data_IF_111496043249
#
_entry.id   IF_111496043249
#
_cell.length_a   1.000
_cell.length_b   1.000
_cell.length_c   1.000
_cell.angle_alpha   90.00
_cell.angle_beta   90.00
_cell.angle_gamma   90.00
#
_symmetry.space_group_name_H-M   'P 1'
#
loop_
_entity.id
_entity.type
_entity.pdbx_description
1 polymer ?
#
# COMPACT_ATOMS: atom_id res chain seq x y z
N UNK A 1 -6.82 21.11 -2.01
CA UNK A 1 -6.10 20.27 -2.85
C UNK A 1 -5.82 18.79 -2.52
N UNK A 2 -6.07 17.91 -2.69
CA UNK A 2 -6.29 16.26 -2.99
C UNK A 2 -4.85 15.78 -2.60
N UNK A 3 -4.24 16.45 -1.58
CA UNK A 3 -2.80 15.48 -0.86
C UNK A 3 -3.13 14.46 0.14
N UNK A 4 -4.19 14.88 0.61
CA UNK A 4 -4.45 13.61 1.81
C UNK A 4 -5.54 13.15 1.79
N UNK A 5 -5.68 12.10 2.34
CA UNK A 5 -7.08 11.02 1.91
C UNK A 5 -6.96 10.19 3.02
N UNK A 6 -8.16 9.86 3.31
CA UNK A 6 -8.69 8.66 4.27
C UNK A 6 -9.44 7.59 3.65
N UNK A 7 -9.63 6.03 4.16
CA UNK A 7 -10.17 5.12 3.76
C UNK A 7 -11.77 5.38 4.61
N UNK A 8 -12.94 5.33 3.82
CA UNK A 8 -14.18 5.01 3.83
C UNK A 8 -14.74 3.43 3.23
N UNK A 9 -14.73 2.41 3.77
CA UNK A 9 -14.43 0.95 3.82
C UNK A 9 -13.06 1.09 2.81
N UNK A 10 -12.84 0.57 1.55
CA UNK A 10 -12.21 0.36 0.97
C UNK A 10 -11.68 1.82 -0.40
N UNK A 11 -12.59 2.41 0.04
CA UNK A 11 -12.53 3.63 -0.81
C UNK A 11 -11.74 4.93 -0.29
N UNK A 12 -11.06 5.39 -1.11
CA UNK A 12 -10.05 6.33 -0.83
C UNK A 12 -10.84 7.54 -1.04
N UNK A 13 -11.34 8.30 0.14
CA UNK A 13 -11.46 9.89 0.05
C UNK A 13 -10.90 10.86 0.46
N UNK A 14 -11.02 12.66 -0.37
CA UNK A 14 -9.63 13.07 0.36
C UNK A 14 -10.19 13.72 1.58
N UNK A 15 -9.09 14.52 2.30
CA UNK A 15 -9.78 15.09 3.41
C UNK A 15 -8.60 16.38 3.46
N UNK A 16 -8.45 16.79 4.98
CA UNK A 16 -7.64 17.99 5.29
C UNK A 16 -6.25 17.27 6.12
N UNK A 17 -5.08 18.36 6.34
CA UNK A 17 -4.01 17.27 6.76
C UNK A 17 -4.36 17.07 8.40
N UNK A 18 -4.91 17.95 8.96
CA UNK A 18 -5.36 17.21 10.36
C UNK A 18 -6.14 16.19 11.08
N UNK A 19 -7.22 15.73 9.92
CA UNK A 19 -8.16 14.64 9.55
C UNK A 19 -7.70 13.04 9.37
N UNK A 20 -6.34 13.62 8.18
CA UNK A 20 -5.89 12.81 7.84
C UNK A 20 -4.70 12.22 9.05
N UNK A 21 -3.95 13.51 9.68
CA UNK A 21 -3.28 13.07 10.92
C UNK A 21 -3.62 12.34 11.92
N UNK A 22 -5.02 12.62 12.54
CA UNK A 22 -5.67 11.77 13.02
C UNK A 22 -5.99 10.14 12.79
N UNK A 23 -6.86 10.27 11.81
CA UNK A 23 -6.88 8.77 10.95
C UNK A 23 -5.64 7.93 10.62
N UNK A 24 -4.77 8.44 10.48
CA UNK A 24 -3.35 7.61 10.03
C UNK A 24 -2.64 6.99 12.24
N UNK A 25 -3.15 7.85 13.32
CA UNK A 25 -2.62 7.82 14.39
C UNK A 25 -3.41 6.43 15.15
N UNK A 26 -4.74 6.89 14.43
CA UNK A 26 -5.87 6.07 15.01
C UNK A 26 -6.14 4.55 14.28
N UNK A 27 -5.65 4.66 13.20
CA UNK A 27 -6.07 3.50 12.24
C UNK A 27 -4.75 2.92 12.11
N UNK A 28 -3.78 2.17 13.46
CA UNK A 28 -2.24 1.96 12.56
C UNK A 28 -2.87 0.74 11.76
N UNK A 29 -3.39 -0.33 12.49
CA UNK A 29 -3.62 -1.35 11.60
C UNK A 29 -4.79 -1.81 10.78
N UNK A 30 -5.66 -0.82 10.92
CA UNK A 30 -6.41 -0.67 9.71
C UNK A 30 -6.22 -0.46 8.92
N UNK A 31 -5.35 0.36 8.27
CA UNK A 31 -4.83 0.35 6.90
C UNK A 31 -3.95 -0.66 6.43
N UNK A 32 -3.44 -1.75 7.04
CA UNK A 32 -2.95 -2.65 6.28
C UNK A 32 -4.25 -3.59 5.35
N UNK A 33 -3.51 -3.60 3.53
CA UNK A 33 -4.52 -4.22 2.90
C UNK A 33 -3.88 -5.52 2.87
N UNK A 34 -2.88 -6.08 3.10
CA UNK A 34 -2.52 -7.49 3.56
C UNK A 34 -1.12 -7.23 3.72
N UNK A 35 -0.45 -8.41 4.64
CA UNK A 35 0.95 -8.42 5.39
C UNK A 35 1.05 -9.86 5.23
N UNK A 36 1.93 -10.44 5.08
CA UNK A 36 2.42 -11.88 4.82
C UNK A 36 3.68 -11.79 4.80
N UNK A 37 4.22 -13.12 5.68
CA UNK A 37 5.28 -13.41 5.53
C UNK A 37 6.17 -15.32 4.63
N UNK A 38 6.60 -14.96 4.16
CA UNK A 38 7.39 -16.19 3.41
C UNK A 38 8.56 -16.19 4.34
N UNK A 39 8.77 -17.48 4.73
CA UNK A 39 10.44 -17.43 5.36
C UNK A 39 10.67 -16.52 5.98
N UNK A 40 11.98 -15.76 5.57
CA UNK A 40 12.27 -14.79 6.55
C UNK A 40 11.81 -12.95 5.72
N UNK A 41 11.06 -13.51 4.72
CA UNK A 41 10.48 -11.78 3.98
C UNK A 41 9.25 -11.76 3.99
N UNK A 42 9.06 -10.36 4.50
CA UNK A 42 8.08 -9.88 4.62
C UNK A 42 6.80 -8.74 3.71
N UNK A 43 5.92 -9.24 3.22
CA UNK A 43 5.77 -8.26 1.98
C UNK A 43 4.74 -7.56 2.70
N UNK A 44 4.70 -6.64 2.65
CA UNK A 44 3.34 -5.41 3.83
C UNK A 44 2.87 -4.48 2.37
N UNK A 45 1.57 -4.61 2.29
CA UNK A 45 0.67 -3.78 1.78
C UNK A 45 0.12 -2.67 2.55
N UNK A 46 0.26 -1.04 2.46
CA UNK A 46 -0.24 -0.39 3.62
C UNK A 46 -1.09 0.81 2.70
N UNK A 47 -2.16 1.22 3.18
CA UNK A 47 -2.41 2.56 2.92
C UNK A 47 -2.12 3.46 3.30
N UNK A 48 -1.16 4.50 2.42
CA UNK A 48 -0.33 5.68 3.13
C UNK A 48 -1.32 7.10 2.85
N UNK A 49 -2.54 7.15 2.45
CA UNK A 49 -3.16 8.27 2.57
C UNK A 49 -2.76 9.60 2.17
N UNK A 50 -1.62 9.40 1.70
CA UNK A 50 -0.68 10.35 1.26
C UNK A 50 -0.26 10.69 -0.30
N UNK A 51 -0.90 11.47 -1.14
CA UNK A 51 -0.63 10.98 -2.83
C UNK A 51 1.06 11.23 -2.83
N UNK A 52 1.23 10.18 -3.31
CA UNK A 52 2.74 9.98 -3.87
C UNK A 52 2.96 10.41 -5.30
N UNK A 53 2.35 10.72 -6.23
CA UNK A 53 2.21 11.07 -7.49
C UNK A 53 2.57 11.84 -7.57
N UNK A 54 3.66 12.43 -8.66
CA UNK A 54 4.02 13.37 -9.15
C UNK A 54 4.17 13.89 -10.54
N UNK A 55 4.22 14.99 -11.04
CA UNK A 55 3.28 15.54 -12.05
C UNK A 55 2.10 15.30 -12.58
N UNK A 56 0.94 14.80 -11.69
CA UNK A 56 -0.11 15.18 -12.14
C UNK A 56 -0.74 13.31 -12.12
N UNK A 57 -1.92 13.12 -12.41
CA UNK A 57 -2.27 11.61 -12.85
C UNK A 57 -2.98 11.16 -11.45
N UNK A 58 -3.70 10.10 -11.71
CA UNK A 58 -4.17 9.51 -10.69
C UNK A 58 -3.56 9.59 -9.23
N UNK A 59 -3.66 9.63 -8.53
CA UNK A 59 -3.14 9.96 -6.37
C UNK A 59 -2.77 8.68 -6.38
N UNK A 60 -1.55 8.39 -5.96
CA UNK A 60 -0.70 6.70 -5.54
C UNK A 60 -0.90 6.80 -3.72
N UNK A 61 -1.50 5.93 -3.24
CA UNK A 61 -2.39 6.23 -2.16
C UNK A 61 -1.95 4.86 -1.19
N UNK A 62 -1.67 3.69 -2.09
CA UNK A 62 -1.28 2.54 -1.39
C UNK A 62 0.31 2.12 -1.82
N UNK A 63 0.84 1.22 -0.80
CA UNK A 63 2.30 0.64 -0.91
C UNK A 63 2.12 -0.48 -0.91
N UNK A 64 3.20 -1.49 -1.55
CA UNK A 64 3.75 -2.72 -1.29
C UNK A 64 5.07 -2.53 -1.14
N UNK A 65 5.57 -3.27 0.09
CA UNK A 65 7.19 -3.11 0.65
C UNK A 65 7.21 -4.50 0.60
N UNK A 66 8.87 -4.92 0.51
CA UNK A 66 9.13 -6.20 0.70
C UNK A 66 10.71 -5.87 1.75
N UNK A 67 10.50 -7.21 3.21
CA UNK A 67 11.65 -6.75 3.79
C UNK A 67 12.19 -8.50 3.85
N UNK A 68 13.36 -8.15 3.47
CA UNK A 68 14.53 -9.36 3.44
C UNK A 68 14.56 -9.68 2.18
N UNK A 69 15.47 -10.69 2.16
CA UNK A 69 15.72 -11.60 0.74
C UNK A 69 16.12 -10.45 -0.02
N UNK A 70 16.05 -11.47 -1.56
CA UNK A 70 16.53 -11.15 -2.44
C UNK A 70 15.88 -9.84 -2.70
N UNK A 71 14.40 -9.54 -2.81
CA UNK A 71 13.74 -8.39 -3.30
C UNK A 71 13.87 -7.50 -2.20
N UNK A 72 14.65 -7.70 -1.26
CA UNK A 72 14.49 -6.19 -0.22
C UNK A 72 14.59 -4.98 -0.27
N UNK A 73 13.05 -4.29 -0.09
CA UNK A 73 12.81 -3.01 -0.09
C UNK A 73 12.28 -2.69 -2.13
N UNK A 74 12.18 -3.71 -2.52
CA UNK A 74 11.30 -3.91 -3.98
C UNK A 74 10.01 -3.14 -2.77
N UNK A 75 9.59 -2.18 -4.36
CA UNK A 75 8.22 -1.44 -3.75
C UNK A 75 7.10 -1.73 -5.36
N UNK A 76 6.05 -0.80 -5.01
CA UNK A 76 5.29 -0.59 -6.00
C UNK A 76 4.12 0.15 -5.04
N UNK A 77 3.50 1.22 -5.84
CA UNK A 77 2.46 2.33 -5.56
C UNK A 77 1.25 1.74 -6.42
N UNK A 78 0.06 1.97 -5.76
CA UNK A 78 -1.19 2.06 -6.04
C UNK A 78 -2.34 3.37 -6.32
N UNK A 79 -3.50 3.20 -6.76
CA UNK A 79 -4.43 4.28 -6.35
C UNK A 79 -5.63 4.02 -5.62
N UNK A 80 -5.86 2.65 -5.75
CA UNK A 80 -7.07 1.83 -5.32
C UNK A 80 -6.55 0.41 -4.54
N UNK A 81 -7.50 0.23 -4.07
CA UNK A 81 -7.67 -0.91 -2.75
C UNK A 81 -7.44 -2.31 -3.79
N UNK A 82 -8.26 -1.88 -4.60
CA UNK A 82 -8.26 -3.39 -5.28
C UNK A 82 -7.40 -3.41 -6.71
N UNK A 83 -6.89 -2.50 -6.98
CA UNK A 83 -4.78 -2.71 -7.24
C UNK A 83 -3.88 -2.45 -6.60
N UNK A 84 -4.05 -2.65 -5.12
CA UNK A 84 -3.10 -2.89 -4.18
C UNK A 84 -3.30 -4.19 -3.79
N UNK A 85 -4.26 -5.05 -3.95
CA UNK A 85 -4.64 -6.38 -3.17
C UNK A 85 -4.25 -7.35 -4.48
N UNK A 86 -4.57 -7.00 -5.75
CA UNK A 86 -3.74 -7.31 -7.16
C UNK A 86 -2.35 -7.46 -6.77
N UNK A 87 -1.44 -6.08 -6.92
CA UNK A 87 -0.18 -6.04 -6.69
C UNK A 87 0.36 -6.51 -5.59
N UNK A 88 -0.11 -7.21 -4.10
CA UNK A 88 0.37 -7.74 -2.98
C UNK A 88 0.62 -9.38 -3.96
N UNK A 89 -0.52 -9.56 -3.87
CA UNK A 89 -0.51 -10.96 -4.69
C UNK A 89 0.39 -11.02 -6.05
N UNK A 90 0.62 -10.35 -6.13
CA UNK A 90 2.20 -9.98 -7.54
C UNK A 90 3.85 -10.14 -6.95
N UNK A 91 2.96 -9.33 -6.24
CA UNK A 91 4.41 -9.29 -5.24
C UNK A 91 5.01 -10.59 -4.31
N UNK A 92 3.87 -10.83 -4.08
CA UNK A 92 4.68 -12.54 -3.00
C UNK A 92 4.72 -13.49 -4.23
N UNK A 93 3.75 -13.58 -5.04
CA UNK A 93 3.86 -14.73 -6.35
C UNK A 93 6.01 -14.57 -6.51
N UNK A 94 6.36 -12.98 -7.04
CA UNK A 94 7.31 -12.53 -7.28
C UNK A 94 8.68 -13.46 -6.18
N UNK A 95 7.88 -13.18 -4.96
CA UNK A 95 9.66 -13.19 -3.93
C UNK A 95 9.38 -15.12 -3.85
N UNK A 96 8.16 -15.63 -3.95
CA UNK A 96 8.16 -16.96 -3.52
C UNK A 96 8.78 -17.79 -4.99
N UNK A 97 9.14 -16.89 -6.31
CA UNK A 97 9.34 -17.65 -7.09
C UNK A 97 8.62 -18.34 -7.87
N UNK A 98 6.80 -17.97 -7.74
CA UNK A 98 5.69 -19.10 -8.08
C UNK A 98 5.38 -18.25 -9.75
N UNK A 99 6.03 -17.96 -10.42
CA UNK A 99 5.27 -17.23 -11.21
C UNK A 99 5.39 -18.57 -12.61
N UNK A 100 6.47 -19.56 -13.00
CA UNK A 100 5.99 -20.69 -13.21
C UNK A 100 5.13 -21.64 -12.96
N UNK A 101 4.33 -21.43 -12.03
CA UNK A 101 3.58 -21.86 -11.75
C UNK A 101 2.20 -22.29 -12.34
#
# INVERSE_FOLDING_TARGET
MGDYYILDGHKAVPTDLLTWAKYIETRREGRHVADEKVGDVRISTVFLGLDHAFGGGPPLLFETMVFGGEHDQEMDRYTTWEQAEAGHKAMVAKVTGAKDA
#
